data_IF_934190151371
#
_entry.id   IF_934190151371
#
_cell.length_a   1.000
_cell.length_b   1.000
_cell.length_c   1.000
_cell.angle_alpha   90.00
_cell.angle_beta   90.00
_cell.angle_gamma   90.00
#
_symmetry.space_group_name_H-M   'P 1'
#
loop_
_entity.id
_entity.type
_entity.pdbx_description
1 polymer ?
#
# COMPACT_ATOMS: atom_id res chain seq x y z
N UNK A 1 -13.50 50.18 15.54
CA UNK A 1 -11.35 49.83 16.21
C UNK A 1 -11.92 48.48 17.34
N UNK A 2 -12.44 49.01 17.75
CA UNK A 2 -13.08 48.36 19.49
C UNK A 2 -13.06 46.63 18.66
N UNK A 3 -14.73 46.88 18.05
CA UNK A 3 -15.56 45.86 17.18
C UNK A 3 -14.34 44.90 16.08
N UNK A 4 -13.49 45.47 15.85
CA UNK A 4 -12.41 44.56 14.82
C UNK A 4 -11.32 44.30 15.98
N UNK A 5 -10.99 44.69 17.16
CA UNK A 5 -9.64 44.37 17.82
C UNK A 5 -10.78 42.79 18.51
N UNK A 6 -12.07 43.46 18.89
CA UNK A 6 -12.54 41.88 19.60
C UNK A 6 -12.64 41.16 18.87
N UNK A 7 -13.25 40.66 17.32
CA UNK A 7 -13.51 40.22 16.32
C UNK A 7 -11.91 39.44 16.44
N UNK A 8 -10.89 39.74 15.90
CA UNK A 8 -9.12 39.47 15.84
C UNK A 8 -9.04 38.64 17.03
N UNK A 9 -9.33 39.37 18.08
CA UNK A 9 -8.93 38.25 19.82
C UNK A 9 -9.80 37.04 19.57
N UNK A 10 -11.36 36.87 19.36
CA UNK A 10 -12.06 35.55 19.49
C UNK A 10 -11.75 34.79 17.99
N UNK A 11 -10.84 35.03 16.97
CA UNK A 11 -10.36 34.26 16.22
C UNK A 11 -9.22 33.26 16.14
N UNK A 12 -7.86 34.71 17.23
CA UNK A 12 -6.81 34.16 17.29
C UNK A 12 -7.34 33.33 18.86
N UNK A 13 -8.21 33.17 19.21
CA UNK A 13 -8.82 32.02 20.62
C UNK A 13 -9.17 30.65 20.30
N UNK A 14 -10.21 31.00 18.93
CA UNK A 14 -10.61 29.93 18.32
C UNK A 14 -9.59 28.94 17.56
N UNK A 15 -8.67 29.70 17.05
CA UNK A 15 -7.60 28.83 16.33
C UNK A 15 -6.70 28.08 17.46
N UNK A 16 -5.89 28.75 18.45
CA UNK A 16 -5.44 28.38 19.55
C UNK A 16 -6.51 27.09 19.88
N UNK A 17 -7.64 26.85 20.14
CA UNK A 17 -8.45 25.74 20.79
C UNK A 17 -8.19 24.78 19.22
N UNK A 18 -8.73 25.44 18.56
CA UNK A 18 -8.52 24.30 17.58
C UNK A 18 -7.46 23.37 17.40
N UNK A 19 -6.30 24.05 17.57
CA UNK A 19 -5.13 23.68 17.50
C UNK A 19 -4.73 22.11 18.91
N UNK A 20 -5.29 22.55 19.85
CA UNK A 20 -5.45 22.30 21.30
C UNK A 20 -5.68 20.62 20.95
N UNK A 21 -7.00 21.14 20.38
CA UNK A 21 -7.70 19.39 20.29
C UNK A 21 -7.70 18.86 19.57
N UNK A 22 -6.70 19.00 18.26
CA UNK A 22 -5.62 18.61 17.02
C UNK A 22 -4.69 17.93 17.99
N UNK A 23 -3.81 18.75 18.86
CA UNK A 23 -2.42 18.01 19.61
C UNK A 23 -3.17 16.64 20.96
N UNK A 24 -4.22 17.33 21.48
CA UNK A 24 -4.82 16.09 22.25
C UNK A 24 -5.44 15.27 21.66
N UNK A 25 -6.17 15.16 20.16
CA UNK A 25 -6.42 14.21 19.28
C UNK A 25 -5.54 13.24 18.95
N UNK A 26 -4.59 13.61 17.99
CA UNK A 26 -3.30 12.79 17.88
C UNK A 26 -2.70 12.61 18.99
N UNK A 27 -2.25 12.46 20.19
CA UNK A 27 -1.53 12.28 21.27
C UNK A 27 -2.42 11.36 21.83
N UNK A 28 -4.03 10.95 21.72
CA UNK A 28 -4.59 9.97 22.15
C UNK A 28 -5.04 9.14 20.89
N UNK A 29 -4.64 9.14 19.93
CA UNK A 29 -4.67 8.37 18.80
C UNK A 29 -3.57 7.39 18.74
N UNK A 30 -2.17 8.03 19.61
CA UNK A 30 -0.77 8.02 19.30
C UNK A 30 -0.81 6.58 20.30
N UNK A 31 -1.43 7.14 21.68
CA UNK A 31 -1.14 6.28 22.69
C UNK A 31 -2.29 5.33 22.76
N UNK A 32 -3.50 5.53 22.06
CA UNK A 32 -3.98 3.99 21.76
C UNK A 32 -3.13 3.32 20.78
N UNK A 33 -2.89 3.39 19.39
CA UNK A 33 -1.62 2.70 18.85
C UNK A 33 -0.59 2.17 19.78
N UNK A 34 0.21 2.57 21.00
CA UNK A 34 1.21 2.34 21.63
C UNK A 34 0.14 1.25 22.72
N UNK A 35 -0.74 1.29 23.11
CA UNK A 35 -1.88 -0.05 23.54
C UNK A 35 -2.24 -1.48 23.17
N UNK A 36 -1.57 -1.14 21.77
CA UNK A 36 -1.99 -2.39 20.89
C UNK A 36 -3.09 -2.00 20.08
N UNK A 37 -3.66 -0.92 20.11
CA UNK A 37 -5.42 -0.85 19.79
C UNK A 37 -5.43 -0.56 18.28
N UNK A 38 -6.75 -1.23 17.74
CA UNK A 38 -6.96 -0.29 16.11
C UNK A 38 -6.98 1.17 16.19
N UNK A 39 -6.61 2.07 15.52
CA UNK A 39 -7.44 3.41 15.30
C UNK A 39 -7.54 3.38 14.20
N UNK A 40 -8.11 2.85 12.79
CA UNK A 40 -8.38 2.76 11.75
C UNK A 40 -10.24 2.75 12.31
N UNK A 41 -10.79 3.31 10.63
CA UNK A 41 -12.79 3.60 10.72
C UNK A 41 -13.11 1.59 10.92
N UNK A 42 -12.66 1.38 9.58
CA UNK A 42 -13.08 0.34 9.08
C UNK A 42 -12.37 -1.17 9.50
N UNK A 43 -12.26 -2.06 10.09
CA UNK A 43 -11.34 -3.45 9.83
C UNK A 43 -10.34 -3.64 8.65
N UNK A 44 -9.31 -4.04 9.21
CA UNK A 44 -8.50 -4.06 7.82
C UNK A 44 -9.55 -5.77 7.09
N UNK A 45 -9.16 -6.37 5.86
CA UNK A 45 -9.81 -7.47 5.44
C UNK A 45 -9.10 -8.74 6.38
N UNK A 46 -9.70 -9.52 6.28
CA UNK A 46 -9.70 -10.78 7.24
C UNK A 46 -9.61 -10.83 8.70
N UNK A 47 -10.39 -9.69 9.49
CA UNK A 47 -10.98 -8.99 10.47
C UNK A 47 -12.02 -8.43 10.48
N UNK A 48 -13.07 -8.56 11.79
CA UNK A 48 -14.26 -7.80 12.57
C UNK A 48 -13.70 -6.91 13.87
N UNK A 49 -14.13 -5.91 13.58
CA UNK A 49 -14.67 -5.14 14.73
C UNK A 49 -15.61 -5.62 15.55
N UNK A 50 -14.89 -6.05 17.37
CA UNK A 50 -16.12 -6.65 17.98
C UNK A 50 -15.82 -5.72 19.24
N UNK A 51 -16.75 -5.49 20.23
CA UNK A 51 -16.66 -4.41 21.60
C UNK A 51 -16.43 -5.59 22.30
N UNK A 52 -15.00 -5.51 23.09
CA UNK A 52 -14.88 -5.80 24.42
C UNK A 52 -15.49 -5.54 25.59
N UNK A 53 -15.79 -6.35 26.16
CA UNK A 53 -16.75 -6.04 27.86
C UNK A 53 -16.11 -5.60 28.83
N UNK A 54 -16.36 -4.37 29.09
CA UNK A 54 -15.79 -4.06 29.84
C UNK A 54 -14.72 -2.93 29.47
N UNK A 55 -14.09 -2.71 28.66
CA UNK A 55 -13.30 -2.05 28.12
C UNK A 55 -13.73 -0.37 26.72
N UNK A 56 -13.29 0.75 26.84
CA UNK A 56 -13.89 1.53 26.14
C UNK A 56 -12.97 1.23 24.52
N UNK A 57 -13.89 0.73 23.47
CA UNK A 57 -13.34 0.38 22.34
C UNK A 57 -13.79 -0.31 21.81
N UNK A 58 -13.36 -0.83 20.67
CA UNK A 58 -13.29 -2.27 19.60
C UNK A 58 -12.23 -2.69 19.41
N UNK A 59 -11.94 -3.95 19.64
CA UNK A 59 -10.98 -4.79 19.38
C UNK A 59 -10.94 -5.56 17.72
N UNK A 60 -9.72 -5.79 17.31
CA UNK A 60 -9.92 -6.45 16.18
C UNK A 60 -9.69 -8.32 16.49
N UNK A 61 -10.82 -9.13 15.76
CA UNK A 61 -11.05 -10.26 15.57
C UNK A 61 -10.94 -10.91 14.42
N UNK A 62 -10.13 -12.02 14.79
CA UNK A 62 -10.03 -12.70 13.28
C UNK A 62 -11.34 -12.85 12.82
N UNK A 63 -11.79 -13.01 11.18
CA UNK A 63 -12.91 -13.26 10.40
C UNK A 63 -12.08 -14.55 9.61
N UNK A 64 -12.56 -15.74 9.96
CA UNK A 64 -12.20 -17.01 9.41
C UNK A 64 -12.13 -17.34 8.13
N UNK A 65 -12.84 -16.13 7.42
CA UNK A 65 -13.94 -16.32 6.27
C UNK A 65 -12.94 -16.03 4.90
N UNK A 66 -12.56 -14.72 5.58
CA UNK A 66 -11.81 -13.65 5.10
C UNK A 66 -10.23 -13.83 5.30
N UNK A 67 -9.85 -14.22 6.45
CA UNK A 67 -8.61 -14.92 7.01
C UNK A 67 -7.70 -15.99 6.00
N UNK A 68 -8.41 -16.89 5.49
CA UNK A 68 -8.35 -17.80 4.68
C UNK A 68 -7.85 -17.53 3.62
N UNK A 69 -8.73 -16.38 2.85
CA UNK A 69 -8.22 -15.70 1.71
C UNK A 69 -6.73 -14.81 2.06
N UNK A 70 -6.27 -14.16 3.36
CA UNK A 70 -4.76 -13.30 3.67
C UNK A 70 -4.05 -14.67 3.51
N UNK A 71 -4.37 -15.70 4.28
CA UNK A 71 -2.41 -16.69 4.11
C UNK A 71 -3.06 -17.21 2.56
N UNK A 72 -3.72 -17.67 1.89
CA UNK A 72 -3.47 -17.79 0.60
C UNK A 72 -2.56 -16.82 0.00
N UNK A 73 -2.53 -15.36 -0.26
CA UNK A 73 -1.92 -14.40 -0.95
C UNK A 73 -0.68 -14.27 -0.12
N UNK A 74 -0.30 -14.49 1.26
CA UNK A 74 1.12 -14.44 1.69
C UNK A 74 1.79 -15.83 1.39
N UNK A 75 1.21 -17.08 1.29
CA UNK A 75 1.73 -18.27 0.85
C UNK A 75 1.66 -18.06 -0.69
N UNK A 76 1.41 -18.04 -1.20
CA UNK A 76 1.70 -17.71 -2.83
C UNK A 76 2.48 -16.80 -3.44
N UNK A 77 2.01 -15.33 -2.84
CA UNK A 77 3.27 -14.88 -3.07
C UNK A 77 4.52 -14.88 -2.74
N UNK A 78 4.93 -15.26 -1.40
CA UNK A 78 6.17 -15.51 -0.73
C UNK A 78 6.99 -16.75 -0.97
N UNK A 79 6.27 -17.76 -1.30
CA UNK A 79 6.73 -18.89 -1.68
C UNK A 79 6.76 -19.50 -3.34
N UNK A 80 6.08 -18.55 -3.76
CA UNK A 80 6.21 -19.17 -5.77
C UNK A 80 6.85 -17.72 -6.09
N UNK A 81 6.87 -17.46 -7.56
CA UNK A 81 7.76 -16.61 -8.47
C UNK A 81 6.20 -15.22 -8.81
N UNK A 82 5.41 -16.04 -7.98
CA UNK A 82 4.56 -15.28 -8.83
C UNK A 82 4.39 -13.32 -8.03
N UNK A 83 3.80 -12.66 -8.85
CA UNK A 83 3.67 -11.42 -9.04
C UNK A 83 2.64 -10.90 -8.14
N UNK A 84 2.19 -9.73 -7.77
CA UNK A 84 0.65 -9.23 -7.34
C UNK A 84 -0.33 -9.75 -8.34
N UNK A 85 0.25 -8.73 -9.62
CA UNK A 85 -0.98 -9.52 -10.49
C UNK A 85 -1.10 -10.69 -10.65
N UNK A 86 -0.25 -11.99 -10.84
CA UNK A 86 -0.33 -12.70 -11.31
C UNK A 86 -1.14 -13.94 -10.28
N UNK A 87 -0.61 -13.53 -8.41
CA UNK A 87 -1.41 -13.82 -7.35
C UNK A 87 -2.78 -13.01 -7.53
N UNK A 88 -3.10 -11.95 -8.08
CA UNK A 88 -4.79 -11.32 -8.03
C UNK A 88 -4.98 -12.43 -9.26
N UNK A 89 -4.43 -12.53 -10.06
CA UNK A 89 -5.35 -13.46 -11.36
C UNK A 89 -5.90 -14.99 -11.22
N UNK A 90 -4.62 -15.32 -10.13
CA UNK A 90 -4.63 -16.99 -9.75
C UNK A 90 -6.22 -17.10 -8.36
N UNK A 91 -5.86 -16.10 -7.82
CA UNK A 91 -6.97 -16.13 -7.30
C UNK A 91 -8.98 -16.02 -8.02
N UNK A 92 -8.76 -15.44 -9.09
CA UNK A 92 -9.57 -15.16 -9.79
C UNK A 92 -10.37 -16.27 -10.44
N UNK A 93 -9.03 -16.68 -11.32
CA UNK A 93 -9.41 -18.17 -11.78
C UNK A 93 -9.45 -19.29 -11.02
N UNK A 94 -9.05 -19.43 -10.04
CA UNK A 94 -9.61 -20.67 -8.95
C UNK A 94 -11.15 -19.59 -8.32
N UNK A 95 -11.78 -18.70 -8.44
CA UNK A 95 -13.31 -18.40 -8.16
C UNK A 95 -12.92 -17.77 -6.57
N UNK A 96 -11.65 -17.40 -5.89
CA UNK A 96 -12.19 -17.11 -5.12
C UNK A 96 -12.74 -15.11 -5.07
N UNK A 97 -13.07 -14.52 -4.51
CA UNK A 97 -13.75 -13.53 -4.18
C UNK A 97 -13.62 -12.34 -3.34
N UNK A 98 -13.55 -11.46 -3.05
CA UNK A 98 -14.06 -10.37 -1.64
C UNK A 98 -15.32 -9.82 -1.30
N UNK A 99 -15.56 -9.95 -0.75
CA UNK A 99 -17.00 -8.87 -0.13
C UNK A 99 -16.38 -7.63 -0.05
N UNK A 100 -16.98 -6.53 -0.60
CA UNK A 100 -16.95 -5.09 -0.40
C UNK A 100 -17.64 -4.69 0.55
N UNK A 101 -16.80 -4.60 2.02
CA UNK A 101 -17.40 -3.95 3.16
C UNK A 101 -18.53 -2.38 3.30
N UNK A 102 -18.59 -2.02 2.14
CA UNK A 102 -19.83 -0.82 2.10
C UNK A 102 -20.90 -0.97 1.59
N UNK A 103 -21.16 -2.25 0.65
CA UNK A 103 -23.10 -2.72 -0.07
C UNK A 103 -22.68 -4.22 -0.23
N UNK A 104 -21.56 -5.04 0.75
CA UNK A 104 -21.74 -6.39 0.91
C UNK A 104 -21.75 -7.12 -0.87
N UNK A 105 -21.40 -6.09 -1.63
CA UNK A 105 -21.03 -7.16 -2.93
C UNK A 105 -20.13 -7.83 -3.22
N UNK A 106 -19.88 -8.67 -4.04
CA UNK A 106 -18.63 -9.57 -4.26
C UNK A 106 -18.01 -9.05 -5.81
N UNK A 107 -16.33 -8.99 -5.36
CA UNK A 107 -15.89 -8.22 -6.58
C UNK A 107 -14.91 -9.25 -6.63
N UNK A 108 -13.88 -9.10 -7.87
CA UNK A 108 -13.24 -9.73 -8.02
C UNK A 108 -11.72 -9.23 -7.54
N UNK A 109 -10.85 -10.54 -7.53
CA UNK A 109 -9.60 -10.09 -6.20
C UNK A 109 -8.23 -8.97 -7.58
N UNK A 110 -8.01 -7.60 -7.27
CA UNK A 110 -7.32 -6.82 -7.70
C UNK A 110 -6.18 -6.98 -7.55
N UNK A 111 -4.89 -6.48 -8.46
CA UNK A 111 -3.35 -6.64 -7.71
C UNK A 111 -3.61 -5.02 -6.53
N UNK A 112 -3.99 -4.41 -6.77
CA UNK A 112 -4.10 -3.60 -5.62
C UNK A 112 -4.81 -3.68 -4.57
N UNK A 113 -5.30 -4.60 -4.22
CA UNK A 113 -6.07 -4.76 -3.14
C UNK A 113 -4.85 -5.90 -2.33
N UNK A 114 -4.54 -7.35 -3.74
CA UNK A 114 -2.97 -7.57 -2.80
C UNK A 114 -2.14 -7.14 -2.38
N UNK A 115 -2.27 -5.83 -2.88
CA UNK A 115 -0.86 -5.06 -2.40
C UNK A 115 -1.09 -4.44 -1.03
N UNK A 116 -2.22 -4.10 -0.93
CA UNK A 116 -2.53 -3.48 0.74
C UNK A 116 -2.50 -4.42 1.69
N UNK A 117 -2.76 -5.79 1.07
CA UNK A 117 -2.52 -6.80 2.18
C UNK A 117 -1.28 -7.18 2.33
N UNK A 118 -0.45 -7.40 1.11
CA UNK A 118 1.04 -7.67 1.53
C UNK A 118 1.62 -6.82 2.13
N UNK A 119 1.31 -5.51 2.03
CA UNK A 119 1.89 -4.51 2.70
C UNK A 119 1.72 -4.07 4.30
N UNK A 120 0.53 -4.10 4.65
CA UNK A 120 -0.16 -4.20 5.60
C UNK A 120 0.75 -4.91 7.06
N UNK A 121 1.47 -4.14 8.47
CA UNK A 121 2.01 -4.99 9.44
C UNK A 121 0.79 -5.34 10.40
N UNK A 122 -0.51 -4.92 10.21
CA UNK A 122 -1.37 -5.85 10.99
C UNK A 122 -1.73 -7.60 11.07
N UNK A 123 -1.65 -7.62 9.74
CA UNK A 123 -1.40 -9.15 10.02
C UNK A 123 -0.43 -10.09 10.44
N UNK A 124 1.03 -9.48 10.53
CA UNK A 124 1.83 -10.54 11.74
C UNK A 124 1.35 -9.62 13.38
N UNK A 125 0.24 -9.12 13.42
CA UNK A 125 -0.24 -8.64 14.58
C UNK A 125 0.55 -7.30 15.40
N UNK A 126 1.06 -6.21 14.51
CA UNK A 126 1.84 -5.26 15.01
C UNK A 126 0.49 -4.16 14.23
N UNK A 127 0.45 -2.72 15.18
CA UNK A 127 -0.16 -2.04 14.68
C UNK A 127 1.20 -0.99 14.23
N UNK A 128 0.48 -0.11 12.89
CA UNK A 128 1.46 1.12 12.52
C UNK A 128 0.42 2.05 12.71
N UNK A 129 1.28 3.21 13.51
CA UNK A 129 0.95 4.89 13.73
C UNK A 129 1.12 5.42 12.99
N UNK A 130 1.09 6.65 12.05
CA UNK A 130 1.47 7.70 11.57
C UNK A 130 2.18 6.83 9.89
N UNK A 131 1.68 6.07 9.35
CA UNK A 131 2.06 5.05 8.41
C UNK A 131 1.34 5.93 6.89
N UNK A 132 0.35 6.98 7.12
CA UNK A 132 -0.53 7.92 6.09
C UNK A 132 -0.08 9.24 6.84
N UNK A 133 -0.11 10.06 5.83
CA UNK A 133 -0.15 11.76 6.46
C UNK A 133 -0.84 12.64 5.44
N UNK A 134 -1.75 13.20 5.80
CA UNK A 134 -2.55 13.74 5.30
C UNK A 134 -2.08 15.31 5.26
N UNK A 135 -2.07 15.53 3.46
CA UNK A 135 -0.86 16.54 3.03
C UNK A 135 -1.55 17.85 2.37
N UNK A 136 -1.51 19.06 2.54
CA UNK A 136 -2.19 19.88 1.90
C UNK A 136 -1.62 20.32 0.44
N UNK A 137 -2.76 20.13 -0.48
CA UNK A 137 -1.81 20.46 -1.92
C UNK A 137 -1.86 22.18 -1.90
N UNK A 138 -0.55 22.36 -2.38
CA UNK A 138 0.14 23.77 -2.47
C UNK A 138 -0.78 24.61 -3.87
N UNK A 139 -1.19 25.30 -3.13
CA UNK A 139 -2.09 26.24 -4.35
C UNK A 139 -3.91 26.06 -4.11
N UNK A 140 -3.96 25.12 -3.72
CA UNK A 140 -5.62 25.22 -3.93
C UNK A 140 -6.29 24.83 -2.33
N UNK A 141 -7.47 25.83 -1.89
CA UNK A 141 -7.81 25.96 -1.20
C UNK A 141 -8.70 24.97 -0.21
N UNK A 142 -8.56 24.09 0.50
CA UNK A 142 -8.97 22.84 1.33
C UNK A 142 -9.29 21.25 0.50
N UNK A 143 -8.26 21.44 -0.33
CA UNK A 143 -8.21 20.35 -0.82
C UNK A 143 -6.51 19.28 -0.19
N UNK A 144 -6.39 18.27 -0.28
CA UNK A 144 -5.61 17.51 0.50
C UNK A 144 -5.26 16.44 0.43
N UNK A 145 -4.11 15.46 0.01
CA UNK A 145 -4.17 14.58 -0.60
C UNK A 145 -3.08 13.64 0.43
N UNK A 146 -3.56 12.68 0.63
CA UNK A 146 -2.80 11.21 1.40
C UNK A 146 -0.98 10.89 0.82
N UNK A 147 -0.17 11.38 1.57
CA UNK A 147 1.03 10.46 1.52
C UNK A 147 0.99 9.49 2.46
N UNK A 148 1.85 8.42 1.81
CA UNK A 148 2.59 6.84 2.30
C UNK A 148 3.60 7.33 2.96
N UNK A 149 3.61 7.39 4.18
CA UNK A 149 5.01 7.79 4.80
C UNK A 149 6.34 6.82 4.52
N UNK A 150 7.53 6.79 4.51
CA UNK A 150 8.45 5.62 4.40
C UNK A 150 8.00 5.34 5.72
N UNK A 151 8.96 4.03 5.66
CA UNK A 151 9.39 2.48 6.84
C UNK A 151 9.71 2.68 7.99
N UNK A 152 10.84 4.21 7.85
CA UNK A 152 11.62 4.74 8.90
C UNK A 152 10.53 5.76 9.75
N UNK A 153 10.18 6.33 9.01
CA UNK A 153 8.90 7.63 9.74
C UNK A 153 7.74 7.26 9.70
N UNK A 154 7.19 5.68 9.96
CA UNK A 154 6.63 5.16 11.04
C UNK A 154 6.14 4.50 12.38
N UNK A 155 5.78 4.66 13.39
CA UNK A 155 5.85 3.82 14.31
C UNK A 155 5.15 2.63 14.50
N UNK A 156 5.83 1.20 15.25
CA UNK A 156 5.21 0.22 15.07
C UNK A 156 4.75 -0.34 16.19
N UNK A 157 3.91 -0.67 16.60
CA UNK A 157 3.33 -1.00 17.92
C UNK A 157 3.16 -2.79 17.97
N UNK A 158 3.54 -3.40 19.28
CA UNK A 158 2.45 -4.77 18.92
C UNK A 158 1.04 -4.76 19.27
N UNK A 159 0.09 -5.32 18.45
CA UNK A 159 -0.86 -5.42 18.62
C UNK A 159 -1.50 -6.20 19.88
N UNK A 160 -2.72 -5.92 20.43
CA UNK A 160 -3.49 -7.14 21.13
C UNK A 160 -4.25 -8.01 20.52
N UNK A 161 -4.37 -7.86 19.03
CA UNK A 161 -5.09 -8.67 17.83
C UNK A 161 -4.12 -10.01 17.74
N UNK A 162 -4.87 -10.87 17.55
CA UNK A 162 -4.23 -12.22 17.05
C UNK A 162 -3.59 -12.16 15.11
N UNK A 163 -2.37 -12.53 15.58
CA UNK A 163 -1.55 -12.64 14.01
C UNK A 163 -2.86 -13.57 13.35
N UNK A 164 -2.53 -13.32 11.49
CA UNK A 164 -3.36 -13.96 10.72
C UNK A 164 -1.94 -15.04 9.82
N UNK A 165 -0.91 -14.28 10.12
CA UNK A 165 0.18 -15.22 9.68
C UNK A 165 1.56 -14.24 10.43
N UNK A 166 2.59 -15.56 10.36
CA UNK A 166 3.41 -15.38 10.81
C UNK A 166 4.88 -14.24 10.52
N UNK A 167 4.89 -13.61 11.62
CA UNK A 167 6.17 -12.53 11.33
C UNK A 167 7.25 -12.78 10.18
N UNK A 168 7.65 -14.02 10.24
CA UNK A 168 8.61 -14.93 9.15
C UNK A 168 8.12 -14.92 7.88
N UNK A 169 6.73 -14.90 7.78
CA UNK A 169 6.00 -15.15 6.35
C UNK A 169 5.54 -14.06 5.75
N UNK A 170 5.62 -12.94 6.43
CA UNK A 170 5.24 -11.58 6.70
C UNK A 170 6.63 -10.73 6.15
N UNK A 171 7.54 -10.93 6.66
CA UNK A 171 8.99 -10.57 6.60
C UNK A 171 9.59 -10.99 5.37
N UNK A 172 9.28 -12.39 4.37
CA UNK A 172 9.42 -13.17 3.70
C UNK A 172 9.14 -12.44 2.02
N UNK A 173 7.71 -11.97 2.52
CA UNK A 173 6.73 -11.20 1.25
C UNK A 173 7.37 -10.20 1.30
N UNK A 174 7.21 -9.46 2.22
CA UNK A 174 8.02 -7.43 2.05
C UNK A 174 9.04 -7.34 1.79
N UNK A 175 10.19 -8.06 2.10
CA UNK A 175 11.61 -8.55 1.43
C UNK A 175 11.20 -8.39 -0.64
N UNK A 176 10.27 -9.36 -0.74
CA UNK A 176 10.12 -10.08 -1.76
C UNK A 176 9.38 -8.52 -2.54
N UNK A 177 8.75 -8.05 -1.43
CA UNK A 177 7.80 -6.83 -2.22
C UNK A 177 8.28 -5.43 -2.85
N UNK A 178 9.85 -5.63 -1.70
CA UNK A 178 10.80 -4.28 -2.06
C UNK A 178 11.49 -4.20 -3.38
N UNK A 179 11.78 -5.32 -3.68
CA UNK A 179 12.69 -5.78 -4.87
C UNK A 179 11.67 -5.76 -6.04
N UNK A 180 10.41 -6.20 -5.91
CA UNK A 180 9.28 -6.36 -7.02
C UNK A 180 8.74 -5.25 -7.23
N UNK A 181 8.80 -4.30 -6.31
CA UNK A 181 8.10 -2.90 -6.29
C UNK A 181 8.42 -1.88 -7.11
N UNK A 182 10.11 -2.25 -6.92
CA UNK A 182 10.48 -1.58 -7.86
C UNK A 182 9.90 -1.28 -9.62
N UNK A 183 9.27 -0.03 -10.21
CA UNK A 183 9.52 0.33 -11.58
C UNK A 183 10.80 0.26 -12.06
N UNK A 184 10.57 -1.01 -13.05
CA UNK A 184 11.43 -0.55 -14.11
C UNK A 184 10.99 0.19 -15.54
N UNK A 185 11.93 1.28 -15.64
CA UNK A 185 11.31 1.76 -16.90
C UNK A 185 10.71 0.58 -18.18
N UNK A 186 9.60 1.23 -18.61
CA UNK A 186 8.97 0.05 -19.76
C UNK A 186 10.21 -0.09 -20.87
N UNK A 187 9.96 -1.39 -21.09
CA UNK A 187 11.45 -1.57 -21.95
C UNK A 187 9.83 -1.43 -23.29
N UNK A 188 10.36 -0.72 -24.33
CA UNK A 188 9.50 -0.26 -25.24
C UNK A 188 8.98 -1.48 -25.79
N UNK A 189 8.87 -2.78 -26.44
CA UNK A 189 8.63 -3.58 -27.43
C UNK A 189 8.01 -4.87 -26.65
N UNK A 190 7.02 -4.86 -26.88
CA UNK A 190 6.38 -6.26 -26.69
C UNK A 190 6.32 -6.68 -27.82
N UNK A 191 6.87 -6.91 -29.05
CA UNK A 191 6.88 -7.45 -29.97
C UNK A 191 8.22 -8.29 -30.39
N UNK A 192 9.61 -8.41 -29.32
CA UNK A 192 10.73 -8.65 -29.36
C UNK A 192 11.01 -9.38 -28.07
N UNK A 193 10.58 -10.88 -28.15
CA UNK A 193 11.45 -10.92 -26.55
C UNK A 193 13.38 -11.16 -26.59
N UNK A 194 13.78 -10.66 -26.22
CA UNK A 194 15.27 -10.86 -26.20
C UNK A 194 15.38 -11.42 -24.97
N UNK A 195 16.39 -12.74 -24.85
CA UNK A 195 16.34 -13.92 -23.53
C UNK A 195 17.28 -13.04 -22.78
N UNK A 196 18.07 -11.83 -23.04
CA UNK A 196 18.63 -11.49 -21.90
C UNK A 196 18.41 -9.92 -21.06
N UNK A 197 17.04 -9.89 -21.48
CA UNK A 197 16.15 -8.58 -21.32
C UNK A 197 16.35 -8.53 -19.72
N UNK A 198 16.74 -7.79 -19.03
CA UNK A 198 16.90 -7.69 -17.57
C UNK A 198 17.63 -8.35 -16.89
N UNK A 199 18.56 -9.34 -17.65
CA UNK A 199 20.17 -9.93 -16.73
C UNK A 199 21.49 -8.64 -17.43
N UNK A 200 21.04 -8.48 -18.40
CA UNK A 200 22.07 -7.45 -18.74
C UNK A 200 22.55 -6.36 -17.73
N UNK A 201 23.45 -6.09 -17.35
CA UNK A 201 24.57 -4.36 -16.69
C UNK A 201 25.08 -4.26 -17.38
N UNK A 202 25.82 -2.60 -17.14
CA UNK A 202 26.73 -2.60 -17.72
C UNK A 202 27.40 -2.44 -16.53
N UNK A 203 28.87 -3.01 -16.66
CA UNK A 203 29.87 -3.62 -15.56
C UNK A 203 30.55 -2.20 -15.23
N UNK A 204 30.04 -0.79 -15.94
CA UNK A 204 31.38 0.02 -14.92
C UNK A 204 29.91 1.02 -14.45
N UNK A 205 29.30 1.06 -14.92
CA UNK A 205 27.82 1.34 -14.06
C UNK A 205 26.68 1.13 -13.38
N UNK A 206 26.99 -0.25 -13.63
CA UNK A 206 25.86 -0.85 -12.91
C UNK A 206 24.32 -0.72 -13.58
N UNK A 207 24.02 0.13 -14.46
CA UNK A 207 22.72 0.30 -14.99
C UNK A 207 22.07 -0.72 -15.47
N UNK A 208 21.44 -1.35 -16.14
CA UNK A 208 20.11 -1.88 -16.87
C UNK A 208 20.06 -2.04 -17.86
N UNK A 209 20.85 -2.77 -18.93
CA UNK A 209 21.29 -2.94 -21.06
C UNK A 209 19.58 -3.67 -21.22
N UNK A 210 19.63 -2.36 -22.09
CA UNK A 210 17.92 -2.84 -22.93
C UNK A 210 18.38 -3.36 -24.31
N UNK A 211 17.79 -4.38 -24.67
CA UNK A 211 17.78 -4.57 -26.47
C UNK A 211 17.38 -3.44 -26.92
N UNK A 212 17.86 -2.90 -28.43
CA UNK A 212 17.12 -2.02 -29.02
C UNK A 212 17.37 -2.73 -30.56
N UNK A 213 16.05 -2.27 -31.27
CA UNK A 213 15.91 -3.19 -32.65
C UNK A 213 15.79 -1.35 -33.50
N UNK A 214 17.12 -1.44 -34.10
CA UNK A 214 16.97 -0.43 -34.98
C UNK A 214 16.54 -0.79 -36.80
N UNK A 215 15.10 -0.10 -36.67
CA UNK A 215 14.25 -0.07 -38.27
C UNK A 215 14.70 1.18 -38.99
N UNK A 216 15.48 1.01 -39.75
CA UNK A 216 15.62 1.51 -41.24
C UNK A 216 13.78 1.09 -41.95
N UNK A 217 13.87 2.24 -42.62
CA UNK A 217 12.67 2.27 -43.46
C UNK A 217 13.60 2.68 -45.42
N UNK A 218 13.33 1.81 -45.89
CA UNK A 218 13.78 2.00 -47.10
C UNK A 218 13.34 3.64 -47.95
N UNK A 219 14.35 4.16 -48.61
CA UNK A 219 13.48 5.24 -49.45
C UNK A 219 12.79 4.78 -50.39
N UNK A 220 11.45 5.32 -50.28
CA UNK A 220 10.37 5.49 -51.38
C UNK A 220 9.34 4.12 -51.57
N UNK A 221 10.09 3.23 -50.42
CA UNK A 221 8.88 2.28 -50.13
C UNK A 221 8.04 2.00 -48.19
N UNK A 222 7.46 1.07 -48.38
CA UNK A 222 7.23 0.90 -47.24
C UNK A 222 7.70 -0.58 -46.46
N UNK A 223 8.70 -0.42 -47.27
CA UNK A 223 9.52 -1.72 -46.45
C UNK A 223 10.72 -1.32 -45.77
N UNK A 224 11.13 -1.89 -45.05
CA UNK A 224 12.23 -1.77 -44.05
C UNK A 224 13.51 -2.60 -44.42
N UNK A 225 14.65 -1.97 -44.03
CA UNK A 225 15.93 -2.68 -44.07
C UNK A 225 15.96 -4.13 -43.27
N UNK A 226 16.99 -4.93 -43.43
CA UNK A 226 16.85 -6.33 -42.22
C UNK A 226 16.88 -5.58 -40.78
N UNK A 227 16.50 -5.74 -40.00
CA UNK A 227 16.25 -5.47 -38.90
C UNK A 227 17.52 -5.99 -37.74
N UNK A 228 18.34 -4.83 -37.80
CA UNK A 228 19.51 -4.82 -36.62
C UNK A 228 19.89 -5.29 -35.51
N UNK A 229 20.17 -6.07 -34.97
CA UNK A 229 20.21 -6.12 -33.35
C UNK A 229 21.54 -5.52 -32.53
N UNK A 230 21.28 -4.17 -31.48
CA UNK A 230 22.56 -3.92 -30.70
C UNK A 230 22.38 -4.41 -29.24
#
# INVERSE_FOLDING_TARGET
>A
LFRSLMISVLAAVAEIERENIHEQTMAGRRQKARDGRWNGGFAPYGYTLVPRDGERGKVLEINEKEAELVRIIFDKFANTDMGCNAVAKWLNDHGYTKEVRQNGTLSNISSNFVKLVLDNPVYMGKIAYGRRKTEKIEGKRNEYHVVKQAEDAYELYQGIHEAIVSEELWQKAHAKRLVTGVKYDKVHDTGHCHILSGLLRCPECGAKMYGVVNRKKKAGSDEFYKDMWY
#
